data_IF_682030068805
#
_entry.id   IF_682030068805
#
_cell.length_a   1.000
_cell.length_b   1.000
_cell.length_c   1.000
_cell.angle_alpha   90.00
_cell.angle_beta   90.00
_cell.angle_gamma   90.00
#
_symmetry.space_group_name_H-M   'P 1'
#
loop_
_entity.id
_entity.type
_entity.pdbx_description
1 polymer ?
#
# COMPACT_ATOMS: atom_id res chain seq x y z
N UNK A 1 -16.22 5.60 42.85
CA UNK A 1 -15.52 6.75 42.24
C UNK A 1 -14.36 6.27 41.03
N UNK A 2 -13.91 5.00 41.20
CA UNK A 2 -12.87 3.86 40.49
C UNK A 2 -13.87 3.74 39.42
N UNK A 3 -15.06 2.94 39.25
CA UNK A 3 -16.06 2.78 38.12
C UNK A 3 -16.13 3.74 37.43
N UNK A 4 -15.83 4.76 37.39
CA UNK A 4 -16.34 5.99 36.35
C UNK A 4 -14.84 6.15 35.75
N UNK A 5 -13.05 6.12 36.14
CA UNK A 5 -12.14 6.38 36.02
C UNK A 5 -12.05 5.24 34.93
N UNK A 6 -12.23 4.28 35.17
CA UNK A 6 -12.30 2.51 34.68
C UNK A 6 -12.95 3.05 33.08
N UNK A 7 -14.56 3.57 33.18
CA UNK A 7 -15.41 3.51 31.90
C UNK A 7 -14.35 4.05 31.37
N UNK A 8 -13.96 5.75 32.06
CA UNK A 8 -13.09 6.91 30.96
C UNK A 8 -11.29 5.86 30.22
N UNK A 9 -11.30 4.96 31.00
CA UNK A 9 -10.22 4.06 30.51
C UNK A 9 -10.78 3.37 29.46
N UNK A 10 -11.58 2.92 29.31
CA UNK A 10 -11.67 1.77 28.34
C UNK A 10 -12.84 2.41 26.97
N UNK A 11 -12.84 3.46 27.24
CA UNK A 11 -13.70 4.41 26.36
C UNK A 11 -12.19 5.23 25.44
N UNK A 12 -10.99 5.46 26.18
CA UNK A 12 -9.98 5.53 25.43
C UNK A 12 -8.90 4.83 24.73
N UNK A 13 -9.64 3.78 25.73
CA UNK A 13 -8.89 2.09 24.45
C UNK A 13 -9.55 2.03 23.13
N UNK A 14 -10.86 2.16 23.25
CA UNK A 14 -11.73 1.79 22.45
C UNK A 14 -11.58 2.94 21.43
N UNK A 15 -10.95 4.65 21.83
CA UNK A 15 -11.30 5.20 20.12
C UNK A 15 -9.86 5.38 19.76
N UNK A 16 -8.56 4.76 20.41
CA UNK A 16 -7.27 4.05 19.96
C UNK A 16 -7.72 3.20 19.04
N UNK A 17 -7.98 1.92 19.26
CA UNK A 17 -8.81 0.98 18.54
C UNK A 17 -9.44 1.05 17.59
N UNK A 18 -10.28 1.82 17.27
CA UNK A 18 -11.09 2.61 16.10
C UNK A 18 -10.18 3.47 15.40
N UNK A 19 -8.95 3.88 15.74
CA UNK A 19 -7.93 4.52 14.66
C UNK A 19 -7.12 3.77 13.96
N UNK A 20 -6.76 2.97 14.80
CA UNK A 20 -6.25 1.57 14.34
C UNK A 20 -7.14 0.59 13.45
N UNK A 21 -8.15 0.59 13.66
CA UNK A 21 -8.91 -0.26 12.70
C UNK A 21 -9.45 0.34 11.45
N UNK A 22 -9.32 1.86 11.22
CA UNK A 22 -9.38 2.82 9.89
C UNK A 22 -8.25 2.74 9.29
N UNK A 23 -7.02 1.87 9.43
CA UNK A 23 -5.77 1.47 8.45
C UNK A 23 -5.55 0.05 8.65
N UNK A 24 -6.43 -1.12 9.14
CA UNK A 24 -5.92 -2.33 9.40
C UNK A 24 -6.87 -3.29 7.79
N UNK A 25 -6.48 -3.87 6.74
CA UNK A 25 -6.97 -4.64 6.23
C UNK A 25 -8.22 -5.80 6.69
N UNK A 26 -9.09 -5.99 6.92
CA UNK A 26 -9.77 -7.17 7.08
C UNK A 26 -10.68 -7.53 5.62
N UNK A 27 -10.05 -8.63 5.47
CA UNK A 27 -10.52 -10.07 4.53
C UNK A 27 -12.09 -10.43 5.19
N UNK A 28 -12.67 -10.44 4.60
CA UNK A 28 -13.52 -10.35 3.75
C UNK A 28 -15.20 -9.65 3.51
N UNK A 29 -15.50 -9.86 3.02
CA UNK A 29 -17.27 -9.59 1.89
C UNK A 29 -17.74 -8.61 2.79
N UNK A 30 -17.48 -6.78 2.32
CA UNK A 30 -18.49 -6.33 2.33
C UNK A 30 -18.21 -5.29 1.15
N UNK A 31 -19.25 -5.37 0.14
CA UNK A 31 -19.08 -4.96 -1.55
C UNK A 31 -19.35 -3.43 -1.57
N UNK A 32 -17.89 -2.88 -2.61
CA UNK A 32 -18.95 -2.27 -3.32
C UNK A 32 -18.86 -0.78 -3.15
N UNK A 33 -17.55 0.37 -2.62
CA UNK A 33 -17.82 1.23 -3.63
C UNK A 33 -16.38 1.74 -4.51
N UNK A 34 -16.77 2.00 -5.51
CA UNK A 34 -15.72 1.63 -6.48
C UNK A 34 -14.61 3.00 -6.35
N UNK A 35 -13.55 2.70 -5.29
CA UNK A 35 -12.42 3.00 -4.94
C UNK A 35 -11.15 2.73 -6.32
N UNK A 36 -10.85 3.62 -7.03
CA UNK A 36 -9.51 3.46 -8.20
C UNK A 36 -8.77 3.24 -7.60
N UNK A 37 -8.09 1.95 -7.40
CA UNK A 37 -6.64 0.85 -6.80
C UNK A 37 -5.99 2.03 -6.66
N UNK A 38 -5.16 3.11 -6.15
CA UNK A 38 -4.54 3.64 -5.61
C UNK A 38 -3.84 3.18 -5.17
N UNK A 39 -2.63 2.07 -5.30
CA UNK A 39 -1.42 1.70 -5.00
C UNK A 39 -0.04 2.28 -4.65
N UNK A 40 -0.22 2.94 -3.18
CA UNK A 40 0.80 3.51 -2.99
C UNK A 40 2.25 3.08 -2.69
N UNK A 41 3.25 3.14 -3.89
CA UNK A 41 4.68 2.85 -3.38
C UNK A 41 5.41 3.96 -2.97
N UNK A 42 6.27 3.28 -1.98
CA UNK A 42 7.70 4.27 -1.15
C UNK A 42 8.78 3.93 -1.55
N UNK A 43 9.69 5.17 -2.53
CA UNK A 43 11.04 4.95 -1.96
C UNK A 43 11.96 5.31 -0.99
N UNK A 44 13.29 4.86 -0.43
CA UNK A 44 13.46 5.29 0.80
C UNK A 44 14.85 6.47 0.24
N UNK A 45 14.80 6.87 -0.96
CA UNK A 45 15.42 8.27 -1.47
C UNK A 45 14.26 8.93 -1.87
N UNK A 46 14.56 10.36 -2.12
CA UNK A 46 14.01 11.43 -3.17
C UNK A 46 13.81 11.01 -4.49
N UNK A 47 13.13 11.03 -5.26
CA UNK A 47 12.77 11.13 -6.87
C UNK A 47 13.79 12.21 -7.42
N UNK A 48 15.03 12.05 -8.04
CA UNK A 48 16.21 13.33 -8.88
C UNK A 48 15.80 13.36 -10.25
N UNK A 49 15.53 12.50 -10.92
CA UNK A 49 15.39 13.01 -12.37
C UNK A 49 14.27 11.92 -12.69
N UNK A 50 12.83 12.37 -13.42
CA UNK A 50 12.15 12.02 -14.20
C UNK A 50 12.62 11.61 -15.83
N UNK A 51 13.77 12.43 -15.81
CA UNK A 51 14.06 12.15 -17.64
C UNK A 51 14.69 10.95 -17.95
N UNK A 52 14.22 10.17 -18.92
CA UNK A 52 14.67 9.00 -19.54
C UNK A 52 16.28 9.17 -19.16
N UNK A 53 16.94 9.82 -19.75
CA UNK A 53 18.74 9.93 -19.46
C UNK A 53 19.28 9.79 -18.20
N UNK A 54 18.33 10.41 -16.93
CA UNK A 54 19.13 11.15 -15.71
C UNK A 54 18.41 10.11 -14.55
N UNK A 55 17.41 9.24 -14.68
CA UNK A 55 16.64 8.38 -13.91
C UNK A 55 17.35 7.23 -13.27
N UNK A 56 18.92 7.28 -12.61
CA UNK A 56 19.72 6.47 -12.31
C UNK A 56 19.43 5.59 -11.03
N UNK A 57 18.72 6.88 -10.02
CA UNK A 57 18.49 6.52 -9.05
C UNK A 57 17.19 4.95 -8.90
N UNK A 58 16.81 4.46 -7.73
CA UNK A 58 15.83 3.03 -8.10
C UNK A 58 14.55 3.95 -7.56
N UNK A 59 14.65 4.79 -6.90
CA UNK A 59 12.86 5.81 -7.26
C UNK A 59 12.81 6.37 -8.29
N UNK A 60 13.84 6.97 -9.06
CA UNK A 60 13.77 7.60 -10.54
C UNK A 60 13.10 6.51 -11.70
N UNK A 61 13.46 5.31 -11.39
CA UNK A 61 13.34 4.02 -12.39
C UNK A 61 12.08 3.63 -11.98
N UNK A 62 11.53 3.85 -11.09
CA UNK A 62 10.23 2.95 -10.81
C UNK A 62 9.11 3.70 -11.10
N UNK A 63 9.35 5.31 -11.12
CA UNK A 63 8.22 6.22 -11.54
C UNK A 63 8.27 6.27 -13.19
N UNK A 64 9.91 6.40 -13.71
CA UNK A 64 9.95 6.45 -15.07
C UNK A 64 8.87 5.47 -15.66
N UNK A 65 9.38 4.13 -15.48
CA UNK A 65 8.83 3.28 -15.82
C UNK A 65 6.90 3.21 -16.41
N UNK A 66 6.27 3.73 -15.31
CA UNK A 66 5.08 3.83 -15.57
C UNK A 66 4.62 4.88 -16.37
N UNK A 67 5.46 6.27 -16.54
CA UNK A 67 5.07 7.35 -16.93
C UNK A 67 5.51 6.95 -18.70
N UNK A 68 6.74 6.23 -18.87
CA UNK A 68 7.34 5.88 -19.91
C UNK A 68 7.80 4.69 -20.06
N UNK A 69 7.21 3.75 -20.98
CA UNK A 69 6.97 2.54 -21.02
C UNK A 69 7.99 2.02 -21.90
N UNK A 70 8.53 0.81 -21.47
CA UNK A 70 9.35 0.61 -22.34
C UNK A 70 8.77 -0.17 -24.16
N UNK A 71 9.51 -0.58 -24.93
CA UNK A 71 9.22 -1.30 -25.78
C UNK A 71 9.17 -3.12 -25.51
N UNK A 72 9.99 -3.47 -24.56
CA UNK A 72 9.86 -4.69 -23.87
C UNK A 72 10.14 -4.04 -22.36
N UNK A 73 8.76 -4.82 -21.93
CA UNK A 73 8.92 -4.61 -20.59
C UNK A 73 8.39 -6.48 -19.82
N UNK A 74 8.92 -6.85 -18.27
CA UNK A 74 8.45 -7.83 -18.03
C UNK A 74 7.08 -8.07 -17.88
N UNK A 75 6.46 -9.04 -18.24
CA UNK A 75 5.26 -9.31 -17.83
C UNK A 75 4.96 -10.03 -16.15
N UNK A 76 4.90 -8.99 -15.11
CA UNK A 76 4.54 -9.80 -14.07
C UNK A 76 3.65 -10.25 -13.21
N UNK A 77 2.40 -10.65 -14.17
CA UNK A 77 1.26 -11.26 -14.32
C UNK A 77 1.32 -13.02 -14.40
N UNK A 78 2.41 -13.08 -15.36
CA UNK A 78 2.92 -14.39 -15.99
C UNK A 78 3.83 -15.47 -15.24
N UNK A 79 4.30 -14.72 -13.89
CA UNK A 79 5.71 -15.20 -13.31
C UNK A 79 4.83 -16.46 -12.07
N UNK A 80 4.82 -17.47 -12.62
CA UNK A 80 4.66 -18.76 -12.42
C UNK A 80 5.64 -18.99 -10.69
N UNK A 81 5.17 -18.81 -10.20
CA UNK A 81 5.74 -19.01 -8.63
C UNK A 81 5.35 -20.27 -8.08
N UNK A 82 5.75 -21.37 -8.38
CA UNK A 82 5.52 -22.62 -8.57
C UNK A 82 4.65 -22.75 -7.82
N UNK A 83 3.34 -23.33 -7.82
CA UNK A 83 2.38 -24.01 -7.42
C UNK A 83 1.30 -25.07 -8.39
N UNK A 84 2.49 -26.09 -8.33
CA UNK A 84 2.09 -27.63 -8.75
C UNK A 84 1.25 -28.09 -8.04
N UNK A 85 -0.18 -27.86 -8.14
CA UNK A 85 -1.37 -28.58 -7.58
C UNK A 85 -1.16 -29.90 -7.99
N UNK A 86 -0.54 -30.92 -7.23
CA UNK A 86 -1.19 -32.16 -7.41
C UNK A 86 -0.52 -32.93 -5.96
#
# INVERSE_FOLDING_TARGET
>A
MNSKKILAAIASVAAIASLAACGGVKDDNAATSGDSSAITIGTTDKITSLDPAGSYDNGSYAVQIQVFPFLYAQDYNTSVCGHRRR
#
